data_IF_917136579766
#
_entry.id   IF_917136579766
#
_cell.length_a   1.000
_cell.length_b   1.000
_cell.length_c   1.000
_cell.angle_alpha   90.00
_cell.angle_beta   90.00
_cell.angle_gamma   90.00
#
_symmetry.space_group_name_H-M   'P 1'
#
loop_
_entity.id
_entity.type
_entity.pdbx_description
1 polymer ?
#
# COMPACT_ATOMS: atom_id res chain seq x y z
N UNK A 1 -27.59 -9.76 -3.68
CA UNK A 1 -26.80 -10.98 -2.82
C UNK A 1 -25.21 -10.85 -3.67
N UNK A 2 -24.26 -10.57 -2.79
CA UNK A 2 -23.12 -10.68 -3.08
C UNK A 2 -22.18 -12.44 -3.13
N UNK A 3 -21.84 -12.47 -4.52
CA UNK A 3 -20.67 -13.74 -4.20
C UNK A 3 -19.51 -13.72 -3.76
N UNK A 4 -19.33 -15.01 -3.52
CA UNK A 4 -18.29 -14.80 -2.80
C UNK A 4 -16.49 -15.10 -3.61
N UNK A 5 -15.84 -14.22 -3.54
CA UNK A 5 -14.37 -14.33 -4.85
C UNK A 5 -13.68 -14.96 -3.89
N UNK A 6 -13.12 -15.66 -4.71
CA UNK A 6 -11.94 -16.12 -4.29
C UNK A 6 -10.79 -16.51 -5.12
N UNK A 7 -9.33 -15.90 -4.84
CA UNK A 7 -8.52 -15.55 -5.61
C UNK A 7 -7.29 -16.35 -5.55
N UNK A 8 -6.55 -17.44 -5.86
CA UNK A 8 -5.52 -18.30 -6.15
C UNK A 8 -4.27 -18.52 -7.18
N UNK A 9 -2.78 -18.47 -6.96
CA UNK A 9 -1.50 -18.55 -7.75
C UNK A 9 -1.89 -20.03 -8.55
N UNK A 10 -1.82 -19.82 -9.44
CA UNK A 10 -1.94 -21.19 -10.30
C UNK A 10 -0.90 -21.15 -11.25
N UNK A 11 -0.69 -22.52 -12.27
CA UNK A 11 0.34 -22.65 -13.11
C UNK A 11 -0.97 -22.68 -14.35
N UNK A 12 -0.29 -22.16 -15.48
CA UNK A 12 -1.57 -22.52 -16.47
C UNK A 12 -0.68 -22.47 -17.67
N UNK A 13 -0.58 -23.62 -18.20
CA UNK A 13 0.06 -23.58 -19.08
C UNK A 13 2.10 -23.47 -19.63
N UNK A 14 2.14 -23.81 -17.96
CA UNK A 14 4.08 -23.43 -17.51
C UNK A 14 4.12 -22.31 -17.11
N UNK A 15 3.21 -21.04 -17.24
CA UNK A 15 3.18 -19.52 -16.89
C UNK A 15 2.53 -19.68 -15.31
N UNK A 16 3.02 -18.55 -14.87
CA UNK A 16 1.96 -18.25 -13.37
C UNK A 16 1.46 -17.21 -14.18
N UNK A 17 0.06 -17.80 -13.24
CA UNK A 17 -1.11 -17.16 -13.58
C UNK A 17 -2.30 -16.87 -11.60
N UNK A 18 -2.94 -16.26 -11.84
CA UNK A 18 -4.02 -15.93 -11.22
C UNK A 18 -5.49 -16.71 -11.88
N UNK A 19 -6.00 -17.64 -10.82
CA UNK A 19 -7.49 -17.95 -10.77
C UNK A 19 -8.13 -16.69 -10.01
N UNK A 20 -9.55 -16.24 -10.80
CA UNK A 20 -10.13 -15.65 -9.81
C UNK A 20 -11.61 -16.20 -10.32
N UNK A 21 -12.36 -16.32 -9.27
CA UNK A 21 -13.61 -17.30 -9.48
C UNK A 21 -14.12 -16.23 -8.64
N UNK A 22 -15.83 -16.19 -8.93
CA UNK A 22 -17.05 -15.05 -8.57
C UNK A 22 -18.18 -16.36 -8.61
N UNK A 23 -18.67 -16.80 -7.64
CA UNK A 23 -19.86 -17.73 -7.45
C UNK A 23 -19.15 -18.94 -8.89
N UNK A 24 -20.08 -19.36 -9.74
CA UNK A 24 -20.00 -20.00 -11.15
C UNK A 24 -18.53 -19.63 -12.04
N UNK A 25 -18.37 -18.73 -11.59
CA UNK A 25 -17.80 -18.08 -12.90
C UNK A 25 -16.74 -18.17 -12.38
N UNK A 26 -15.39 -18.44 -14.01
CA UNK A 26 -13.72 -18.56 -13.29
C UNK A 26 -13.05 -17.78 -14.54
N UNK A 27 -12.09 -16.51 -13.77
CA UNK A 27 -10.88 -16.30 -15.25
C UNK A 27 -10.11 -16.80 -14.98
N UNK A 28 -8.99 -16.62 -15.44
CA UNK A 28 -7.21 -17.04 -15.41
C UNK A 28 -6.69 -15.70 -15.99
N UNK A 29 -5.92 -15.24 -15.14
CA UNK A 29 -5.48 -14.06 -15.95
C UNK A 29 -3.81 -13.87 -15.12
N UNK A 30 -3.07 -13.80 -16.82
CA UNK A 30 -1.54 -13.88 -16.46
C UNK A 30 -0.99 -12.74 -15.78
N UNK A 31 0.28 -12.73 -16.05
CA UNK A 31 1.16 -11.06 -14.84
C UNK A 31 0.41 -9.96 -15.51
N UNK A 32 0.45 -9.58 -16.14
CA UNK A 32 0.10 -8.57 -16.99
C UNK A 32 -1.47 -7.57 -17.18
N UNK A 33 -2.42 -9.14 -17.67
CA UNK A 33 -3.96 -8.96 -16.46
C UNK A 33 -3.85 -8.36 -15.06
N UNK A 34 -3.05 -9.40 -14.50
CA UNK A 34 -3.34 -8.93 -12.98
C UNK A 34 -2.75 -7.66 -12.16
N UNK A 35 -1.63 -7.23 -13.21
CA UNK A 35 -1.08 -5.62 -13.14
C UNK A 35 -2.16 -4.56 -13.36
N UNK A 36 -3.42 -4.86 -14.46
CA UNK A 36 -4.07 -4.47 -14.77
C UNK A 36 -5.40 -4.24 -13.89
N UNK A 37 -5.38 -5.16 -13.56
CA UNK A 37 -6.60 -5.50 -12.58
C UNK A 37 -5.81 -4.53 -11.05
N UNK A 38 -5.11 -4.82 -10.17
CA UNK A 38 -4.31 -4.17 -9.38
C UNK A 38 -4.84 -2.45 -9.61
N UNK A 39 -4.25 -1.93 -10.65
CA UNK A 39 -4.54 -0.83 -11.01
C UNK A 39 -6.05 -0.27 -10.93
N UNK A 40 -6.34 -0.87 -12.01
CA UNK A 40 -8.15 -0.87 -12.26
C UNK A 40 -8.92 -0.51 -11.43
N UNK A 41 -8.23 -1.88 -10.17
CA UNK A 41 -9.03 -1.92 -8.77
C UNK A 41 -8.78 -0.49 -7.61
N UNK A 42 -7.35 -0.58 -7.87
CA UNK A 42 -7.07 1.05 -7.10
C UNK A 42 -7.66 2.23 -7.30
N UNK A 43 -7.55 2.11 -8.34
CA UNK A 43 -8.60 3.67 -9.35
C UNK A 43 -10.39 3.17 -8.75
N UNK A 44 -10.54 2.28 -9.07
CA UNK A 44 -12.14 2.12 -8.21
C UNK A 44 -12.31 2.41 -6.97
N UNK A 45 -11.26 1.76 -6.20
CA UNK A 45 -11.71 1.71 -4.74
C UNK A 45 -12.03 3.15 -3.83
N UNK A 46 -10.91 3.59 -4.81
CA UNK A 46 -10.25 5.30 -4.27
C UNK A 46 -11.75 6.28 -4.24
N UNK A 47 -12.89 6.06 -5.39
CA UNK A 47 -14.24 6.11 -5.46
C UNK A 47 -15.79 5.42 -4.39
N UNK A 48 -14.86 4.50 -4.50
CA UNK A 48 -16.22 3.81 -3.46
C UNK A 48 -16.31 4.30 -1.65
N UNK A 49 -17.42 4.08 -1.54
CA UNK A 49 -18.04 4.15 -0.28
C UNK A 49 -18.30 2.98 0.62
N UNK A 50 -17.84 2.97 1.84
CA UNK A 50 -17.10 3.66 2.63
C UNK A 50 -15.59 4.01 2.33
N UNK A 51 -15.29 5.29 2.65
CA UNK A 51 -13.87 6.12 2.28
C UNK A 51 -12.82 5.61 2.70
N UNK A 52 -11.91 4.82 2.71
CA UNK A 52 -10.74 4.50 3.24
C UNK A 52 -10.37 5.34 5.02
N UNK A 53 -10.41 4.96 6.01
CA UNK A 53 -9.72 5.17 7.06
C UNK A 53 -8.69 6.34 6.96
N UNK A 54 -9.13 7.23 7.58
CA UNK A 54 -7.61 8.65 7.87
C UNK A 54 -6.42 7.77 8.83
N UNK A 55 -6.82 7.22 9.54
CA UNK A 55 -5.94 6.92 10.35
C UNK A 55 -5.28 5.19 10.23
N UNK A 56 -4.05 4.94 10.55
CA UNK A 56 -3.92 3.50 10.12
C UNK A 56 -4.09 2.72 11.47
N UNK A 57 -4.76 1.48 11.43
CA UNK A 57 -5.27 0.60 12.19
C UNK A 57 -4.20 0.37 12.84
N UNK A 58 -4.09 0.50 14.19
CA UNK A 58 -3.08 -0.45 15.67
C UNK A 58 -3.36 -1.48 15.58
N UNK A 59 -4.66 -2.22 14.85
CA UNK A 59 -4.47 -3.93 15.27
C UNK A 59 -4.33 -4.52 13.77
N UNK A 60 -4.17 -3.84 12.97
CA UNK A 60 -4.03 -4.26 11.49
C UNK A 60 -2.18 -4.67 11.33
N UNK A 61 -2.33 -6.10 10.68
CA UNK A 61 -1.23 -6.16 10.32
C UNK A 61 -0.94 -5.77 9.18
N UNK A 62 0.20 -4.60 8.86
CA UNK A 62 0.28 -4.47 7.44
C UNK A 62 1.82 -4.87 7.21
N UNK A 63 1.75 -5.39 5.35
CA UNK A 63 2.89 -5.86 4.89
C UNK A 63 3.88 -4.71 5.21
N UNK A 64 5.07 -4.80 5.60
CA UNK A 64 6.13 -3.83 5.28
C UNK A 64 7.25 -4.15 4.67
N UNK A 65 7.87 -3.21 3.65
CA UNK A 65 8.92 -3.35 2.42
C UNK A 65 9.65 -2.96 3.06
N UNK A 66 11.16 -3.62 3.74
CA UNK A 66 12.21 -3.50 4.12
C UNK A 66 13.04 -2.34 3.09
N UNK A 67 13.34 -1.65 3.20
CA UNK A 67 14.57 -0.96 1.91
C UNK A 67 13.76 -0.68 0.99
N UNK A 68 12.77 -0.21 0.85
CA UNK A 68 11.74 0.07 -0.41
C UNK A 68 12.58 1.07 -1.36
N UNK A 69 12.83 0.75 -2.81
CA UNK A 69 13.60 1.70 -3.50
C UNK A 69 12.45 3.02 -3.81
N UNK A 70 12.64 4.14 -3.31
CA UNK A 70 12.38 5.41 -3.88
C UNK A 70 12.98 6.57 -4.62
N UNK A 71 11.91 7.19 -5.20
CA UNK A 71 12.72 8.21 -6.32
C UNK A 71 11.81 9.37 -5.50
N UNK A 72 12.45 10.85 -5.50
CA UNK A 72 11.71 12.21 -5.46
C UNK A 72 11.97 12.68 -6.41
N UNK A 73 10.53 12.87 -7.39
CA UNK A 73 10.45 14.34 -8.67
C UNK A 73 10.06 15.46 -7.92
N UNK A 74 10.84 16.56 -7.86
CA UNK A 74 10.49 17.77 -7.68
C UNK A 74 10.18 19.05 -8.99
N UNK A 75 8.98 18.47 -8.90
CA UNK A 75 7.85 19.34 -10.08
C UNK A 75 7.68 20.92 -9.53
N UNK A 76 8.37 21.57 -10.38
CA UNK A 76 8.46 23.17 -10.25
C UNK A 76 7.25 23.77 -10.21
N UNK A 77 5.96 22.84 -10.66
CA UNK A 77 4.28 23.11 -10.57
C UNK A 77 3.64 23.29 -8.93
N UNK A 78 4.35 22.44 -8.62
CA UNK A 78 4.21 22.11 -6.76
C UNK A 78 5.05 22.42 -6.04
N UNK A 79 4.26 23.02 -4.79
CA UNK A 79 4.75 23.28 -3.67
C UNK A 79 5.22 22.34 -2.17
N UNK A 80 6.43 21.68 -2.97
CA UNK A 80 6.71 20.06 -2.30
C UNK A 80 6.78 18.89 -3.39
N UNK A 81 7.20 17.95 -2.62
CA UNK A 81 7.79 16.92 -3.71
C UNK A 81 7.12 15.83 -3.95
N UNK A 82 6.87 15.00 -4.92
CA UNK A 82 6.25 13.72 -5.48
C UNK A 82 6.93 12.64 -4.65
N UNK A 83 6.86 11.72 -4.03
CA UNK A 83 8.11 10.67 -3.49
C UNK A 83 6.86 9.32 -3.96
N UNK A 84 7.68 9.01 -4.69
CA UNK A 84 7.18 7.50 -5.21
C UNK A 84 8.00 6.75 -4.40
N UNK A 85 7.63 5.58 -3.99
CA UNK A 85 8.17 4.30 -3.48
C UNK A 85 7.57 2.87 -3.97
N UNK A 86 8.50 2.01 -3.95
CA UNK A 86 8.00 0.55 -4.72
C UNK A 86 7.59 -0.16 -3.40
N UNK A 87 6.75 -0.92 -3.80
CA UNK A 87 5.62 -1.81 -3.41
C UNK A 87 6.02 -2.67 -4.52
N UNK A 88 6.79 -4.32 -3.77
CA UNK A 88 6.98 -5.77 -4.91
C UNK A 88 5.80 -6.30 -5.28
N UNK A 89 4.63 -5.93 -4.55
CA UNK A 89 3.01 -6.40 -5.12
C UNK A 89 2.10 -5.34 -5.73
N UNK A 90 2.71 -4.71 -5.74
CA UNK A 90 1.56 -3.26 -6.29
C UNK A 90 2.16 -2.43 -7.36
N UNK A 91 3.91 -2.37 -7.30
CA UNK A 91 4.42 -1.40 -8.34
C UNK A 91 5.15 -0.18 -7.43
N UNK A 92 4.91 0.76 -8.03
CA UNK A 92 5.15 2.07 -7.54
C UNK A 92 3.98 2.72 -7.93
N UNK A 93 4.10 3.40 -6.26
CA UNK A 93 3.29 4.35 -5.55
C UNK A 93 3.30 5.81 -5.39
N UNK A 94 2.74 6.67 -5.87
CA UNK A 94 3.40 7.95 -6.34
C UNK A 94 2.64 9.19 -5.09
N UNK A 95 2.76 9.72 -4.02
CA UNK A 95 2.15 10.02 -2.90
C UNK A 95 3.32 11.95 -3.09
N UNK A 96 2.18 13.06 -3.72
CA UNK A 96 2.31 14.39 -3.32
C UNK A 96 2.50 14.78 -2.20
N UNK A 97 3.32 15.54 -1.68
CA UNK A 97 3.94 15.86 -0.17
C UNK A 97 3.86 17.18 -0.22
N UNK A 98 2.71 17.92 0.70
CA UNK A 98 2.87 19.36 0.21
C UNK A 98 4.66 19.54 1.22
N UNK A 99 5.09 21.26 1.38
CA UNK A 99 5.92 21.54 1.62
C UNK A 99 6.04 21.64 3.12
N UNK A 100 4.73 22.24 3.59
CA UNK A 100 4.36 21.92 5.20
C UNK A 100 4.07 20.89 5.96
N UNK A 101 3.52 19.59 4.85
CA UNK A 101 4.04 18.48 5.21
C UNK A 101 4.99 17.86 5.42
N UNK A 102 6.17 18.01 4.28
CA UNK A 102 7.54 17.53 4.58
C UNK A 102 8.12 18.26 5.88
N UNK A 103 8.28 19.04 5.92
CA UNK A 103 8.95 19.89 7.22
C UNK A 103 8.22 18.68 8.45
N UNK A 104 6.72 19.00 8.97
CA UNK A 104 6.62 18.17 9.94
C UNK A 104 6.99 16.75 9.90
N UNK A 105 7.00 15.61 9.08
CA UNK A 105 7.74 14.67 8.82
C UNK A 105 9.41 14.61 8.61
N UNK A 106 9.99 15.49 8.64
CA UNK A 106 11.40 15.88 8.42
C UNK A 106 11.15 16.04 10.44
N UNK A 107 10.91 16.73 10.62
CA UNK A 107 10.28 16.97 12.62
C UNK A 107 10.99 16.15 13.00
N UNK A 108 9.28 15.18 12.61
CA UNK A 108 9.24 14.03 13.38
C UNK A 108 9.99 12.72 13.19
N UNK A 109 10.75 12.65 12.27
CA UNK A 109 12.44 11.92 12.21
C UNK A 109 13.21 12.29 12.43
N UNK A 110 13.47 13.21 12.79
CA UNK A 110 15.03 13.57 13.49
C UNK A 110 14.72 14.39 15.02
N UNK A 111 13.59 14.35 15.45
CA UNK A 111 13.05 13.97 16.79
C UNK A 111 13.26 12.45 17.45
N UNK A 112 14.01 12.39 18.11
CA UNK A 112 13.84 10.60 18.79
C UNK A 112 12.53 10.48 19.48
N UNK A 113 12.01 9.49 19.05
CA UNK A 113 10.61 8.98 19.82
C UNK A 113 11.30 9.09 21.15
N UNK A 114 9.82 9.37 21.76
CA UNK A 114 10.38 9.67 23.51
C UNK A 114 10.90 7.59 23.76
N UNK A 115 11.37 7.37 24.72
CA UNK A 115 12.29 6.20 24.96
C UNK A 115 11.37 5.72 26.51
N UNK A 116 10.13 5.22 25.78
CA UNK A 116 9.30 4.66 26.44
C UNK A 116 9.44 3.52 26.81
N UNK A 117 10.12 2.89 27.60
CA UNK A 117 10.47 2.15 28.57
C UNK A 117 11.32 2.61 29.74
N UNK A 118 10.57 2.89 30.77
CA UNK A 118 11.26 2.81 32.12
C UNK A 118 11.02 1.65 32.81
N UNK A 119 11.16 0.69 32.78
CA UNK A 119 11.16 -0.71 33.27
C UNK A 119 11.78 -0.82 34.66
N UNK A 120 11.47 0.61 35.56
CA UNK A 120 11.65 0.48 36.81
C UNK A 120 10.87 0.38 37.98
N UNK A 121 9.19 0.30 37.74
CA UNK A 121 8.17 0.00 38.54
C UNK A 121 7.79 -1.43 38.44
N UNK A 122 8.46 -2.27 38.79
CA UNK A 122 7.59 -3.55 38.91
C UNK A 122 7.98 -3.60 40.75
N UNK A 123 6.97 -3.21 41.46
CA UNK A 123 7.74 -3.57 42.78
C UNK A 123 7.57 -5.61 42.71
N UNK A 124 8.70 -5.94 43.79
CA UNK A 124 8.90 -7.26 44.19
C UNK A 124 7.62 -8.10 44.68
#
# INVERSE_FOLDING_TARGET
>A
MYQTLLVEAVQDSGRQAVRFNIGSNAAILDVDDVDLLIERLGQIRSGLSPALPHEPSRTHNYVIEIDPCWYLDKNPLFDGVVLLLRHTGLGWAGFAIPQSSLERLQDAIVKPAPRLFDVSQVPS
#
